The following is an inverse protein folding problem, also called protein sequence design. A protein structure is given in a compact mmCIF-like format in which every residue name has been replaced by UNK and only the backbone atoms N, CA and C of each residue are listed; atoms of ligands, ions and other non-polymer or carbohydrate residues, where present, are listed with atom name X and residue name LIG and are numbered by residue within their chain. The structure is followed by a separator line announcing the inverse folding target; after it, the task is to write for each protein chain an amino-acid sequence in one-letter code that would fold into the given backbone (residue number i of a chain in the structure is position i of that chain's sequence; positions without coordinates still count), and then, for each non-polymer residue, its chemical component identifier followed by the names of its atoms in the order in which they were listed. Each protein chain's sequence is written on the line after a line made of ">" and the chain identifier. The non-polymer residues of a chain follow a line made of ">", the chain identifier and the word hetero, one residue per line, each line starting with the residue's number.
data_IF_850128480732
#
_entry.id   IF_850128480732
#
_cell.length_a   1.000
_cell.length_b   1.000
_cell.length_c   1.000
_cell.angle_alpha   90.00
_cell.angle_beta   90.00
_cell.angle_gamma   90.00
#
_symmetry.space_group_name_H-M   'P 1'
#
loop_
_entity.id
_entity.type
_entity.pdbx_description
1 polymer ?
#
# COMPACT_ATOMS: atom_id res chain seq x y z
N UNK A 1 -24.59 9.24 6.00
CA UNK A 1 -24.49 8.28 4.37
C UNK A 1 -23.11 7.48 5.17
N UNK A 2 -23.46 6.24 4.79
CA UNK A 2 -22.97 4.76 5.51
C UNK A 2 -21.80 4.74 4.36
N UNK A 3 -20.39 4.79 4.88
CA UNK A 3 -19.30 4.00 4.13
C UNK A 3 -18.78 2.46 4.40
N UNK A 4 -18.42 1.68 3.81
CA UNK A 4 -18.12 0.41 4.84
C UNK A 4 -16.68 0.28 4.05
N UNK A 5 -15.49 -0.39 5.37
CA UNK A 5 -14.23 -0.53 4.53
C UNK A 5 -13.84 -2.15 4.95
N UNK A 6 -13.96 -2.40 3.88
CA UNK A 6 -13.63 -3.88 3.52
C UNK A 6 -11.95 -4.15 3.61
N UNK A 7 -11.41 -4.75 4.47
CA UNK A 7 -10.12 -4.84 5.38
C UNK A 7 -9.56 -4.19 6.55
N UNK A 8 -9.31 -4.14 7.37
CA UNK A 8 -9.36 -3.50 8.90
C UNK A 8 -7.80 -3.36 9.35
N UNK A 9 -7.20 -3.26 8.58
CA UNK A 9 -5.51 -3.21 8.52
C UNK A 9 -4.88 -2.03 9.18
N UNK A 10 -3.65 -1.83 8.71
CA UNK A 10 -3.27 -0.77 8.67
C UNK A 10 -4.03 0.14 8.30
N UNK A 11 -4.19 0.35 7.04
CA UNK A 11 -4.41 1.30 5.99
C UNK A 11 -6.12 2.10 6.46
N UNK A 12 -6.33 0.78 6.67
CA UNK A 12 -8.57 0.82 6.93
C UNK A 12 -8.61 1.69 8.15
N UNK A 13 -8.12 1.10 8.94
CA UNK A 13 -8.14 1.59 10.43
C UNK A 13 -7.85 2.97 10.23
N UNK A 14 -6.66 3.61 9.60
CA UNK A 14 -6.16 4.85 9.86
C UNK A 14 -6.64 5.95 8.84
N UNK A 15 -7.06 5.32 8.00
CA UNK A 15 -8.58 6.17 6.66
C UNK A 15 -10.30 6.25 7.96
N UNK A 16 -10.15 4.72 9.06
CA UNK A 16 -11.24 5.07 9.71
C UNK A 16 -11.03 6.40 10.50
N UNK A 17 -10.08 6.15 11.26
CA UNK A 17 -9.53 7.56 12.31
C UNK A 17 -9.54 8.85 12.04
N UNK A 18 -8.80 9.03 10.82
CA UNK A 18 -8.89 10.59 10.35
C UNK A 18 -10.43 10.62 10.20
N UNK A 19 -10.98 9.57 9.24
CA UNK A 19 -12.61 9.71 8.85
C UNK A 19 -13.61 10.25 10.14
N UNK A 20 -13.26 9.58 10.85
CA UNK A 20 -14.51 9.92 11.78
C UNK A 20 -13.95 11.21 12.93
N UNK A 21 -12.67 11.80 12.73
CA UNK A 21 -12.44 13.17 13.39
C UNK A 21 -13.30 13.95 12.40
N UNK A 22 -13.24 13.85 11.11
CA UNK A 22 -14.23 15.15 10.16
C UNK A 22 -15.50 15.46 10.64
N UNK A 23 -15.60 16.72 10.42
CA UNK A 23 -16.82 17.42 11.19
C UNK A 23 -18.35 16.42 10.29
N UNK A 24 -17.99 16.24 8.94
CA UNK A 24 -19.10 15.97 8.55
C UNK A 24 -18.60 14.18 7.69
N UNK A 25 -18.37 13.53 8.94
CA UNK A 25 -17.63 11.98 9.06
C UNK A 25 -19.27 11.08 8.44
N UNK A 26 -18.96 10.38 7.60
CA UNK A 26 -20.00 8.88 7.06
C UNK A 26 -19.96 7.86 8.98
N UNK A 27 -21.48 7.71 8.56
CA UNK A 27 -21.18 6.31 9.27
C UNK A 27 -20.20 5.45 8.65
N UNK A 28 -19.37 5.02 9.56
CA UNK A 28 -18.33 4.12 9.15
C UNK A 28 -18.48 2.21 9.80
N UNK A 29 -18.69 1.69 9.03
CA UNK A 29 -18.83 0.31 9.19
C UNK A 29 -17.52 -0.42 9.08
N UNK A 30 -17.28 -1.47 9.28
CA UNK A 30 -15.83 -2.41 8.53
C UNK A 30 -16.18 -3.99 8.51
N UNK A 31 -15.23 -4.78 7.89
CA UNK A 31 -15.16 -5.60 7.79
C UNK A 31 -13.64 -6.30 7.23
N UNK A 32 -13.35 -7.48 8.38
CA UNK A 32 -11.90 -7.70 8.24
C UNK A 32 -12.04 -9.45 7.85
N UNK A 33 -11.61 -10.36 7.05
CA UNK A 33 -11.31 -11.76 7.26
C UNK A 33 -11.01 -12.01 7.96
N UNK A 34 -10.35 -11.08 8.84
CA UNK A 34 -9.49 -11.87 10.51
C UNK A 34 -11.09 -11.45 11.79
N UNK A 35 -12.00 -11.15 11.26
CA UNK A 35 -13.33 -11.44 12.04
C UNK A 35 -13.46 -12.69 12.60
N UNK A 36 -13.79 -13.48 11.43
CA UNK A 36 -13.78 -15.06 11.33
C UNK A 36 -12.68 -16.11 12.08
N UNK A 37 -11.85 -15.64 11.88
CA UNK A 37 -10.45 -16.27 13.17
C UNK A 37 -10.57 -16.04 14.48
N UNK A 38 -11.01 -16.95 15.43
CA UNK A 38 -11.01 -16.50 16.91
C UNK A 38 -10.13 -15.51 17.45
N UNK A 39 -8.39 -16.60 17.53
CA UNK A 39 -7.51 -15.91 17.61
C UNK A 39 -7.38 -14.71 16.92
N UNK A 40 -7.62 -13.89 16.44
CA UNK A 40 -7.81 -12.45 15.82
C UNK A 40 -8.85 -11.97 15.83
N UNK A 41 -10.14 -11.86 16.18
CA UNK A 41 -11.47 -11.86 16.25
C UNK A 41 -11.34 -10.59 17.17
N UNK A 42 -10.97 -10.65 18.39
CA UNK A 42 -10.89 -9.68 19.27
C UNK A 42 -10.11 -8.69 19.12
N UNK A 43 -9.01 -8.52 18.55
CA UNK A 43 -7.90 -7.41 17.90
C UNK A 43 -8.93 -6.46 16.74
N UNK A 44 -9.24 -7.18 15.88
CA UNK A 44 -10.08 -6.41 14.93
C UNK A 44 -11.91 -5.35 15.82
N UNK A 45 -11.66 -6.80 16.83
CA UNK A 45 -13.52 -5.83 17.21
C UNK A 45 -12.85 -5.01 18.08
N UNK A 46 -11.91 -5.07 19.10
CA UNK A 46 -11.32 -4.01 19.73
C UNK A 46 -10.89 -2.73 19.09
N UNK A 47 -10.28 -2.89 17.70
CA UNK A 47 -9.61 -1.82 16.81
C UNK A 47 -10.81 -1.22 16.34
N UNK A 48 -11.98 -1.49 15.97
CA UNK A 48 -13.32 -0.86 15.20
C UNK A 48 -13.87 -0.39 16.63
N UNK A 49 -14.02 -0.55 18.12
CA UNK A 49 -14.86 -0.28 18.95
C UNK A 49 -13.71 1.09 19.41
N UNK A 50 -13.01 1.15 19.63
CA UNK A 50 -12.19 2.12 19.88
C UNK A 50 -11.83 3.11 19.11
N UNK A 51 -12.15 3.07 17.37
CA UNK A 51 -12.34 4.08 16.60
C UNK A 51 -14.10 4.58 16.40
N UNK A 52 -15.11 3.84 17.00
CA UNK A 52 -16.69 3.99 16.95
C UNK A 52 -16.46 3.77 15.68
N UNK A 53 -16.18 2.50 15.02
CA UNK A 53 -16.89 1.72 13.97
C UNK A 53 -17.32 0.67 14.07
N UNK A 54 -18.70 0.43 13.52
CA UNK A 54 -19.13 -0.54 13.18
C UNK A 54 -18.11 -1.99 12.83
N UNK A 55 -18.09 -3.08 13.78
CA UNK A 55 -17.68 -4.18 13.45
C UNK A 55 -18.76 -5.12 12.65
N UNK A 56 -18.65 -5.39 11.42
CA UNK A 56 -19.07 -6.44 10.75
C UNK A 56 -18.72 -8.12 11.22
N UNK A 57 -19.60 -8.81 10.98
CA UNK A 57 -18.93 -10.29 11.43
C UNK A 57 -18.99 -10.92 10.20
N UNK A 58 -20.07 -10.20 8.88
CA UNK A 58 -19.92 -11.31 7.43
C UNK A 58 -19.61 -10.21 6.75
N UNK A 59 -19.17 -10.27 5.39
CA UNK A 59 -18.98 -9.45 3.94
C UNK A 59 -21.03 -8.77 3.60
N UNK A 60 -22.02 -9.74 3.97
CA UNK A 60 -22.90 -9.36 3.71
C UNK A 60 -23.73 -7.77 4.07
N UNK A 61 -23.23 -8.50 5.90
CA UNK A 61 -23.78 -7.41 6.93
C UNK A 61 -22.94 -6.18 6.98
N UNK A 62 -21.55 -6.36 5.97
CA UNK A 62 -21.04 -5.10 6.42
C UNK A 62 -21.33 -4.12 4.24
N UNK A 63 -21.34 -4.95 4.01
CA UNK A 63 -22.25 -4.41 2.50
C UNK A 63 -23.53 -3.68 2.25
N UNK A 64 -24.31 -4.43 3.12
CA UNK A 64 -25.76 -4.14 3.45
C UNK A 64 -26.31 -2.03 4.11
N UNK A 65 -27.01 -1.79 2.64
CA UNK A 65 -27.48 -0.50 2.65
C UNK A 65 -25.95 0.50 3.13
N UNK A 66 -24.66 0.17 2.40
CA UNK A 66 -23.34 0.53 2.28
C UNK A 66 -23.86 1.65 1.08
N UNK A 67 -23.84 2.68 1.39
CA UNK A 67 -23.61 3.80 -0.11
C UNK A 67 -22.21 3.95 -0.87
N UNK A 68 -21.02 3.74 -0.02
CA UNK A 68 -19.91 3.74 -0.25
C UNK A 68 -18.59 2.57 0.23
N UNK A 69 -18.18 2.01 -0.31
CA UNK A 69 -17.28 0.61 -0.21
C UNK A 69 -16.06 0.94 -0.69
N UNK A 70 -14.57 1.24 0.34
CA UNK A 70 -13.65 1.50 0.29
C UNK A 70 -12.85 -0.16 0.66
N UNK A 71 -12.07 -0.42 -0.50
CA UNK A 71 -10.99 -1.84 -0.34
C UNK A 71 -9.87 -1.56 0.38
N UNK A 72 -9.09 -2.18 1.01
CA UNK A 72 -7.95 -1.77 1.89
C UNK A 72 -7.33 -3.37 2.10
N UNK A 73 -7.38 -4.23 1.44
CA UNK A 73 -6.90 -5.56 1.58
C UNK A 73 -5.43 -5.45 1.35
N UNK A 74 -4.71 -7.04 1.31
CA UNK A 74 -3.66 -7.61 0.28
C UNK A 74 -3.60 -7.12 -0.89
N UNK A 75 -2.74 -7.76 -1.56
CA UNK A 75 -2.65 -7.16 -2.73
C UNK A 75 -3.66 -8.72 -3.32
N UNK A 76 -3.53 -10.29 -2.93
CA UNK A 76 -3.19 -10.98 -3.23
C UNK A 76 -5.29 -11.62 -2.75
N UNK A 77 -5.76 -10.92 -2.17
CA UNK A 77 -7.26 -10.90 -1.77
C UNK A 77 -8.06 -9.66 -2.76
N UNK A 78 -7.38 -9.01 -3.03
CA UNK A 78 -8.02 -7.74 -4.02
C UNK A 78 -9.43 -8.59 -4.54
N UNK A 79 -8.98 -9.07 -5.85
CA UNK A 79 -9.75 -9.69 -6.56
C UNK A 79 -10.59 -10.62 -6.20
N UNK A 80 -10.64 -11.43 -4.94
CA UNK A 80 -11.23 -12.09 -4.56
C UNK A 80 -12.71 -11.73 -3.42
N UNK A 81 -12.12 -10.37 -3.02
CA UNK A 81 -12.89 -9.72 -2.27
C UNK A 81 -13.90 -8.96 -3.24
N UNK A 82 -13.12 -8.40 -4.82
CA UNK A 82 -14.20 -7.79 -5.69
C UNK A 82 -15.15 -8.82 -6.28
N UNK A 83 -14.98 -10.02 -6.49
CA UNK A 83 -15.67 -11.24 -6.76
C UNK A 83 -16.46 -11.16 -5.30
N UNK A 84 -16.30 -11.66 -4.54
CA UNK A 84 -17.59 -11.53 -3.49
C UNK A 84 -18.25 -10.69 -3.23
N UNK A 85 -17.82 -8.79 -3.20
CA UNK A 85 -19.12 -8.19 -3.19
C UNK A 85 -19.84 -8.06 -4.37
N UNK A 86 -19.26 -8.25 -5.80
CA UNK A 86 -19.93 -8.32 -6.69
C UNK A 86 -20.88 -9.58 -6.92
N UNK A 87 -20.78 -10.54 -6.12
CA UNK A 87 -21.79 -11.64 -6.21
C UNK A 87 -23.10 -11.33 -5.01
N UNK A 88 -22.39 -10.58 -4.18
CA UNK A 88 -23.99 -10.00 -3.04
C UNK A 88 -24.72 -8.91 -4.04
N UNK A 89 -24.56 -7.73 -5.06
CA UNK A 89 -25.13 -7.30 -5.81
C UNK A 89 -25.42 -5.85 -4.83
N UNK A 90 -25.08 -5.21 -3.75
CA UNK A 90 -24.84 -4.24 -2.83
C UNK A 90 -25.19 -3.27 -3.56
N UNK A 91 -26.66 -2.66 -3.03
CA UNK A 91 -26.78 -1.16 -3.79
C UNK A 91 -26.28 0.32 -3.37
N UNK A 92 -24.27 -0.61 -3.17
CA UNK A 92 -23.34 0.62 -3.13
C UNK A 92 -23.48 1.87 -4.33
N UNK A 93 -22.86 3.06 -4.59
CA UNK A 93 -23.18 3.77 -5.38
C UNK A 93 -21.43 3.50 -6.39
N UNK A 94 -20.29 3.52 -5.23
CA UNK A 94 -19.04 3.27 -5.37
C UNK A 94 -18.17 2.31 -4.70
N UNK A 95 -17.29 2.14 -5.35
CA UNK A 95 -16.27 0.87 -4.98
C UNK A 95 -14.81 1.90 -5.07
N UNK A 96 -14.43 1.86 -3.87
CA UNK A 96 -12.74 2.64 -4.00
C UNK A 96 -12.12 1.27 -4.18
N UNK A 97 -10.86 1.09 -4.68
CA UNK A 97 -10.27 0.15 -4.82
C UNK A 97 -8.85 0.60 -4.68
N UNK A 98 -8.29 0.88 -2.79
CA UNK A 98 -7.09 1.26 -2.86
C UNK A 98 -5.72 0.27 -2.95
N UNK A 99 -6.35 -1.00 -2.74
CA UNK A 99 -5.57 -1.87 -2.93
C UNK A 99 -4.31 -1.89 -4.09
N UNK A 100 -3.14 -2.31 -4.03
CA UNK A 100 -1.49 -1.89 -4.25
C UNK A 100 -1.72 -3.21 -5.45
N UNK A 101 -2.52 -3.51 -6.72
CA UNK A 101 -2.46 -4.61 -7.30
C UNK A 101 -1.95 -3.78 -9.05
N UNK A 102 -1.34 -4.97 -9.62
CA UNK A 102 -1.37 -4.42 -10.93
C UNK A 102 -2.59 -4.16 -12.14
N UNK A 103 -2.60 -3.06 -12.92
CA UNK A 103 -3.70 -2.39 -13.75
C UNK A 103 -4.80 -3.29 -14.14
N UNK A 104 -4.06 -4.69 -14.82
CA UNK A 104 -4.92 -5.69 -15.27
C UNK A 104 -6.01 -6.18 -14.47
N UNK A 105 -5.32 -6.04 -13.29
CA UNK A 105 -5.90 -6.46 -12.04
C UNK A 105 -7.36 -5.92 -12.06
N UNK A 106 -7.16 -4.53 -11.80
CA UNK A 106 -7.95 -3.54 -11.43
C UNK A 106 -9.29 -3.63 -12.53
N UNK A 107 -8.40 -3.63 -14.23
CA UNK A 107 -9.73 -3.41 -14.59
C UNK A 107 -10.63 -4.44 -14.66
N UNK A 108 -10.17 -5.74 -13.96
CA UNK A 108 -10.74 -7.39 -14.41
C UNK A 108 -11.89 -7.29 -12.46
N UNK A 109 -11.68 -6.23 -11.72
CA UNK A 109 -12.34 -6.09 -10.84
C UNK A 109 -13.33 -5.01 -11.15
N UNK A 110 -12.96 -4.28 -12.16
CA UNK A 110 -14.07 -3.07 -12.69
C UNK A 110 -14.71 -3.95 -13.19
N UNK A 111 -14.72 -4.51 -14.22
CA UNK A 111 -15.70 -5.44 -15.19
C UNK A 111 -16.52 -6.19 -14.21
N UNK A 112 -16.07 -6.76 -13.00
CA UNK A 112 -16.84 -7.72 -12.19
C UNK A 112 -17.95 -6.68 -11.16
N UNK A 113 -17.42 -5.59 -10.40
CA UNK A 113 -18.31 -4.60 -10.22
C UNK A 113 -19.26 -3.78 -10.71
N UNK A 114 -19.13 -3.15 -12.02
CA UNK A 114 -19.64 -2.72 -12.88
C UNK A 114 -21.05 -3.61 -13.25
N UNK A 115 -20.93 -4.70 -13.59
CA UNK A 115 -21.54 -5.65 -13.74
C UNK A 115 -22.72 -6.15 -12.87
N UNK A 116 -22.27 -5.88 -11.98
CA UNK A 116 -23.34 -5.94 -10.64
C UNK A 116 -23.83 -4.31 -10.19
N UNK A 117 -23.69 -3.26 -10.74
CA UNK A 117 -24.42 -2.00 -10.73
C UNK A 117 -23.37 -1.18 -9.87
N UNK A 118 -22.34 -1.45 -9.42
CA UNK A 118 -21.50 -0.60 -8.63
C UNK A 118 -20.18 -0.08 -9.15
N UNK A 119 -20.58 1.36 -9.41
CA UNK A 119 -19.16 1.57 -10.17
C UNK A 119 -17.84 1.59 -9.50
N UNK A 120 -17.20 1.65 -9.94
CA UNK A 120 -15.91 1.04 -9.92
C UNK A 120 -15.23 2.36 -9.77
N UNK A 121 -13.77 2.84 -8.49
CA UNK A 121 -12.87 3.66 -9.11
C UNK A 121 -11.13 3.01 -8.54
N UNK A 122 -10.91 3.05 -9.62
CA UNK A 122 -9.07 2.77 -9.70
C UNK A 122 -8.35 4.04 -8.57
N UNK A 123 -8.41 3.46 -7.46
CA UNK A 123 -7.69 4.03 -6.22
C UNK A 123 -6.23 4.17 -5.39
N UNK A 124 -5.03 4.75 -6.48
CA UNK A 124 -3.34 4.71 -5.49
C UNK A 124 -3.70 5.45 -4.62
N UNK A 125 -3.00 4.97 -3.10
CA UNK A 125 -2.62 5.70 -2.01
C UNK A 125 -1.24 6.06 -2.71
N UNK A 126 -0.45 7.12 -2.68
CA UNK A 126 0.59 7.85 -3.01
C UNK A 126 1.33 7.38 -1.85
N UNK A 127 1.19 7.63 -1.00
CA UNK A 127 2.35 7.73 0.48
C UNK A 127 2.16 6.93 1.25
N UNK A 128 2.95 6.63 2.29
CA UNK A 128 2.72 5.72 3.42
C UNK A 128 1.32 6.64 4.06
N UNK A 129 0.43 5.56 4.88
CA UNK A 129 -0.62 6.12 5.46
C UNK A 129 -0.73 6.68 6.79
N UNK A 130 0.32 6.80 7.46
CA UNK A 130 0.66 7.63 8.43
C UNK A 130 2.12 8.60 7.74
N UNK A 131 1.96 9.82 8.83
CA UNK A 131 0.77 10.28 9.86
C UNK A 131 -0.10 10.89 9.13
N UNK A 132 -0.55 10.90 7.74
CA UNK A 132 -1.70 12.02 7.24
C UNK A 132 -3.10 11.30 7.33
N UNK A 133 -3.20 9.98 7.66
CA UNK A 133 -4.04 9.31 7.42
C UNK A 133 -4.52 9.50 6.22
N UNK A 134 -6.72 9.87 6.73
CA UNK A 134 -7.40 9.84 5.14
C UNK A 134 -6.80 10.92 4.15
N UNK A 135 -6.33 11.85 4.85
CA UNK A 135 -5.56 13.04 3.89
C UNK A 135 -4.15 12.84 3.37
N UNK A 136 -4.08 11.31 3.26
CA UNK A 136 -2.58 10.75 2.66
C UNK A 136 -3.02 11.22 1.17
N UNK A 137 -1.96 11.35 0.15
CA UNK A 137 -2.55 12.52 -1.45
C UNK A 137 -2.81 10.84 -2.04
N UNK A 138 -4.04 10.54 -3.05
CA UNK A 138 -4.37 9.22 -3.66
C UNK A 138 -4.68 9.89 -5.26
N UNK A 139 -4.42 9.19 -5.98
CA UNK A 139 -4.84 9.32 -7.64
C UNK A 139 -6.70 8.22 -7.79
N UNK A 140 -7.57 8.97 -8.62
CA UNK A 140 -8.10 8.32 -9.00
C UNK A 140 -8.25 8.19 -10.43
N UNK A 141 -8.99 7.49 -10.89
CA UNK A 141 -8.98 7.03 -12.28
C UNK A 141 -10.13 6.04 -12.41
N UNK A 142 -10.89 6.32 -13.61
CA UNK A 142 -12.22 5.46 -13.87
C UNK A 142 -13.12 6.37 -14.49
N UNK A 143 -13.77 5.60 -14.88
CA UNK A 143 -15.55 6.39 -15.90
C UNK A 143 -16.04 7.71 -14.93
N UNK A 144 -15.98 6.92 -13.31
CA UNK A 144 -16.97 7.66 -12.98
C UNK A 144 -15.85 8.60 -11.76
N UNK A 145 -15.03 8.83 -12.26
CA UNK A 145 -13.80 9.41 -10.82
C UNK A 145 -14.07 10.71 -10.35
N UNK A 146 -13.91 11.68 -11.84
CA UNK A 146 -14.54 12.97 -11.12
C UNK A 146 -16.23 12.67 -10.12
N UNK A 147 -17.31 12.32 -10.34
CA UNK A 147 -18.08 11.99 -9.60
C UNK A 147 -18.07 11.85 -8.30
N UNK A 148 -17.22 10.47 -7.89
CA UNK A 148 -16.72 10.47 -6.80
C UNK A 148 -15.55 11.12 -5.74
N UNK A 149 -14.61 11.42 -6.90
CA UNK A 149 -14.07 12.71 -6.35
C UNK A 149 -14.40 13.71 -5.33
N UNK A 150 -15.27 14.27 -5.82
CA UNK A 150 -16.38 15.22 -5.33
C UNK A 150 -16.89 14.96 -3.74
N UNK A 151 -17.17 13.67 -3.58
CA UNK A 151 -17.33 12.73 -2.34
C UNK A 151 -16.23 12.49 -0.82
N UNK A 152 -15.22 11.87 -1.97
CA UNK A 152 -14.02 11.98 -1.22
C UNK A 152 -13.16 13.28 -0.51
N UNK A 153 -13.37 14.61 -1.32
CA UNK A 153 -12.78 15.67 -1.00
C UNK A 153 -14.22 16.12 -0.18
N UNK A 154 -15.01 16.40 -0.02
CA UNK A 154 -16.36 16.48 0.99
C UNK A 154 -16.09 15.80 2.62
N UNK A 155 -15.30 14.83 2.25
CA UNK A 155 -14.42 14.15 3.49
C UNK A 155 -13.01 14.67 3.55
N UNK A 156 -12.53 15.59 3.15
CA UNK A 156 -11.13 16.02 3.02
C UNK A 156 -10.19 15.25 3.02
N UNK A 157 -10.71 14.24 2.13
CA UNK A 157 -9.39 13.35 1.54
C UNK A 157 -8.41 14.02 0.28
N UNK A 158 -7.24 14.24 0.26
CA UNK A 158 -6.63 14.32 -0.98
C UNK A 158 -6.24 13.13 -1.87
N UNK A 159 -7.47 14.15 -2.86
CA UNK A 159 -7.50 13.39 -3.98
C UNK A 159 -7.15 13.89 -5.47
N UNK A 160 -6.95 13.37 -5.83
CA UNK A 160 -6.54 13.79 -7.71
C UNK A 160 -7.19 12.36 -9.27
N UNK A 161 -8.09 13.14 -9.85
CA UNK A 161 -8.65 12.18 -10.85
C UNK A 161 -7.41 12.67 -11.92
N UNK A 162 -6.47 11.88 -12.30
CA UNK A 162 -5.77 11.33 -13.46
C UNK A 162 -6.36 10.80 -14.92
N UNK A 163 -7.48 10.25 -14.89
CA UNK A 163 -7.95 10.16 -16.33
C UNK A 163 -9.07 9.45 -15.64
N UNK A 164 -9.97 8.81 -17.26
CA UNK A 164 -11.35 8.13 -17.10
C UNK A 164 -11.18 6.53 -17.54
N UNK A 165 -9.97 6.30 -17.58
CA UNK A 165 -9.15 4.59 -17.82
C UNK A 165 -8.77 4.49 -16.80
N UNK A 166 -9.63 3.00 -16.07
CA UNK A 166 -9.34 2.13 -15.19
C UNK A 166 -8.06 1.10 -15.42
N UNK A 167 -7.25 1.72 -14.12
CA UNK A 167 -5.80 1.00 -14.34
C UNK A 167 -4.31 1.98 -14.36
N UNK A 168 -5.39 3.37 -14.69
CA UNK A 168 -4.26 4.23 -15.03
C UNK A 168 -3.88 5.15 -13.83
N UNK A 169 -4.71 4.96 -12.43
CA UNK A 169 -4.01 5.52 -10.91
C UNK A 169 -2.65 4.13 -10.78
N UNK A 170 -3.45 3.13 -10.22
CA UNK A 170 -2.82 2.22 -10.23
C UNK A 170 -1.02 2.07 -11.39
N UNK A 171 -1.33 2.08 -12.65
CA UNK A 171 -0.31 2.16 -13.71
C UNK A 171 0.75 3.43 -13.09
N UNK A 172 0.41 4.70 -12.50
CA UNK A 172 1.42 5.62 -11.81
C UNK A 172 1.98 4.89 -10.67
N UNK A 173 1.46 4.53 -9.55
CA UNK A 173 1.92 3.84 -8.60
C UNK A 173 2.96 2.94 -8.83
N UNK A 174 2.31 1.65 -9.87
CA UNK A 174 3.65 0.60 -9.57
C UNK A 174 4.71 1.11 -10.70
N UNK A 175 5.09 2.15 -11.42
CA UNK A 175 5.63 2.41 -12.62
C UNK A 175 6.63 3.51 -11.49
N UNK A 176 6.06 3.80 -10.86
CA UNK A 176 6.83 4.87 -9.57
C UNK A 176 7.81 4.25 -8.67
N UNK A 177 6.49 3.09 -8.10
CA UNK A 177 7.46 2.08 -7.57
C UNK A 177 8.71 0.92 -7.64
N UNK A 178 9.01 0.96 -9.41
CA UNK A 178 10.04 0.28 -9.68
C UNK A 178 11.37 1.40 -9.40
N UNK A 179 11.60 2.40 -9.65
CA UNK A 179 11.97 3.50 -9.05
C UNK A 179 12.47 3.19 -7.45
N UNK A 180 11.01 3.78 -6.41
CA UNK A 180 11.18 3.85 -5.01
C UNK A 180 11.79 2.87 -4.38
N UNK A 181 11.18 1.88 -4.84
CA UNK A 181 11.58 0.23 -3.76
C UNK A 181 12.65 -0.62 -4.74
N UNK A 182 13.47 -0.46 -6.47
CA UNK A 182 14.81 -0.79 -6.99
C UNK A 182 15.49 0.10 -6.32
N UNK A 183 15.75 1.48 -5.90
CA UNK A 183 16.26 2.75 -5.15
C UNK A 183 16.81 1.88 -3.79
N UNK A 184 15.96 1.69 -3.52
CA UNK A 184 16.15 0.92 -1.78
C UNK A 184 16.67 -0.66 -1.92
N UNK A 185 16.64 -1.47 -3.06
CA UNK A 185 17.25 -2.69 -3.03
C UNK A 185 19.11 -2.40 -3.55
N UNK A 186 19.03 -1.54 -4.50
CA UNK A 186 20.01 -0.86 -5.10
C UNK A 186 20.91 -0.66 -3.89
N UNK A 187 20.92 0.80 -3.08
CA UNK A 187 21.19 1.53 -1.84
C UNK A 187 21.68 0.31 -1.06
N UNK A 188 20.63 -0.48 -0.43
CA UNK A 188 21.06 -2.16 0.37
C UNK A 188 22.46 -2.63 -0.02
N UNK A 189 22.15 -2.91 -1.51
CA UNK A 189 23.69 -3.41 -1.98
C UNK A 189 24.85 -2.90 -2.31
N UNK A 190 24.74 -1.92 -2.10
CA UNK A 190 26.11 -1.16 -2.50
C UNK A 190 26.27 -0.66 -1.28
N UNK A 191 25.25 -0.09 -0.11
CA UNK A 191 25.82 0.22 1.32
C UNK A 191 26.38 -1.29 1.88
N UNK A 192 26.12 -2.00 2.05
CA UNK A 192 26.57 -3.47 2.79
C UNK A 192 27.77 -3.65 2.10
N UNK A 193 27.55 -4.13 0.89
CA UNK A 193 28.87 -4.21 0.27
C UNK A 193 30.17 -3.17 0.31
N UNK A 194 29.85 -1.87 0.41
CA UNK A 194 31.11 -0.80 0.79
C UNK A 194 31.47 -1.09 2.29
N UNK A 195 30.73 -1.42 2.97
CA UNK A 195 30.72 -1.39 4.60
C UNK A 195 31.76 -2.64 4.81
N UNK A 196 31.15 -3.58 4.13
CA UNK A 196 32.62 -4.87 4.52
C UNK A 196 33.61 -4.94 3.14
N UNK A 197 33.94 -3.77 2.49
CA UNK A 197 34.70 -3.71 1.90
C UNK A 197 35.78 -2.75 2.80
N UNK A 198 35.39 -1.86 3.46
CA UNK A 198 35.37 -0.61 4.36
C UNK A 198 36.26 0.32 3.33
N UNK A 199 34.96 0.62 2.57
CA UNK A 199 34.99 1.52 1.94
C UNK A 199 34.14 2.16 1.62
N UNK A 200 33.14 2.63 2.62
CA UNK A 200 31.59 3.08 2.48
C UNK A 200 31.80 4.88 2.61
N UNK A 201 32.71 5.53 2.87
CA UNK A 201 33.39 6.71 3.29
C UNK A 201 33.50 7.44 1.98
N UNK A 202 34.21 6.67 1.51
CA UNK A 202 34.95 7.32 -0.43
C UNK A 202 33.35 7.05 -1.32
N UNK A 203 32.80 6.02 -1.34
CA UNK A 203 31.78 5.72 -1.94
C UNK A 203 30.45 6.59 -1.73
N UNK A 204 30.30 7.07 -0.66
CA UNK A 204 29.26 7.59 -0.06
C UNK A 204 29.47 9.20 -0.63
N UNK A 205 30.77 9.71 -0.59
CA UNK A 205 31.13 11.22 -0.91
C UNK A 205 30.97 11.40 -2.43
N UNK A 206 31.95 9.64 -3.20
CA UNK A 206 31.63 9.71 -3.98
C UNK A 206 30.28 10.23 -4.92
N UNK A 207 29.44 9.36 -4.27
CA UNK A 207 28.25 9.69 -5.09
C UNK A 207 27.22 11.06 -4.37
N UNK A 208 27.68 11.59 -3.07
CA UNK A 208 27.09 12.97 -2.87
C UNK A 208 27.55 13.90 -3.42
N UNK A 209 28.44 13.50 -4.48
CA UNK A 209 29.43 14.84 -5.40
C UNK A 209 29.00 15.00 -6.54
N UNK A 210 28.02 13.53 -7.42
CA UNK A 210 27.84 12.71 -8.11
C UNK A 210 26.31 13.43 -8.69
N UNK A 211 25.44 13.62 -7.09
CA UNK A 211 24.07 13.47 -7.00
C UNK A 211 23.92 14.63 -6.18
N UNK A 212 24.39 16.15 -6.33
CA UNK A 212 24.23 17.03 -4.94
C UNK A 212 22.12 16.68 -4.71
N UNK A 213 22.34 17.32 -3.68
CA UNK A 213 20.95 17.51 -2.81
C UNK A 213 20.50 16.39 -2.30
N UNK A 214 21.31 15.08 -2.42
CA UNK A 214 21.12 13.92 -1.44
C UNK A 214 22.01 13.40 -0.95
N UNK A 215 21.35 13.04 0.56
CA UNK A 215 22.44 12.68 1.22
C UNK A 215 22.51 11.19 1.28
N UNK A 216 23.35 10.44 1.20
CA UNK A 216 23.32 9.19 0.35
C UNK A 216 23.86 7.95 1.35
N UNK A 217 24.14 8.77 3.03
CA UNK A 217 24.67 7.86 3.63
C UNK A 217 23.14 7.91 4.83
N UNK A 218 22.34 8.39 4.99
CA UNK A 218 20.94 8.79 5.44
C UNK A 218 19.98 7.75 4.57
N UNK A 219 19.94 8.47 3.50
CA UNK A 219 19.36 7.49 2.48
C UNK A 219 19.03 6.30 2.60
N UNK A 220 21.00 5.18 2.41
CA UNK A 220 20.80 4.18 2.21
C UNK A 220 20.09 3.57 3.93
N UNK A 221 20.70 3.95 4.80
CA UNK A 221 20.47 3.81 6.34
C UNK A 221 18.83 4.04 6.56
N UNK A 222 18.40 5.32 5.89
CA UNK A 222 16.56 4.87 5.96
C UNK A 222 15.68 3.37 5.28
N UNK A 223 16.75 3.64 3.73
CA UNK A 223 16.07 2.38 3.01
C UNK A 223 16.39 1.04 3.72
N UNK A 224 17.53 0.72 4.20
CA UNK A 224 17.61 -0.50 4.96
C UNK A 224 16.76 -0.79 6.09
N UNK A 225 16.16 0.42 6.83
CA UNK A 225 15.39 0.09 7.90
C UNK A 225 13.50 -0.14 7.59
N UNK A 226 13.32 0.90 6.12
CA UNK A 226 12.13 0.09 5.61
C UNK A 226 11.98 -0.90 4.82
N UNK A 227 12.85 -1.86 4.13
CA UNK A 227 13.38 -3.51 4.09
C UNK A 227 13.29 -4.15 5.04
N UNK A 228 13.98 -4.04 6.32
CA UNK A 228 13.73 -4.68 7.17
C UNK A 228 12.26 -4.68 7.81
N UNK A 229 11.74 -3.69 8.09
CA UNK A 229 10.08 -3.22 9.09
C UNK A 229 9.26 -3.94 7.69
N UNK A 230 9.40 -3.65 6.36
CA UNK A 230 8.19 -3.95 5.69
C UNK A 230 8.50 -5.00 4.97
N UNK A 231 9.60 -5.24 4.59
CA UNK A 231 10.04 -6.27 3.35
C UNK A 231 9.40 -7.28 2.56
N UNK A 232 8.53 -7.76 3.30
CA UNK A 232 7.47 -8.53 3.52
C UNK A 232 5.79 -8.24 2.38
N UNK A 233 5.58 -7.33 2.52
CA UNK A 233 4.53 -6.50 2.37
C UNK A 233 5.36 -5.50 0.81
N UNK A 234 6.17 -5.15 0.79
CA UNK A 234 6.99 -4.61 -0.61
C UNK A 234 7.61 -5.60 -1.41
N UNK A 235 7.64 -6.36 -1.00
CA UNK A 235 8.17 -7.98 -1.66
C UNK A 235 6.54 -8.39 -2.76
N UNK A 236 5.34 -8.08 -1.83
CA UNK A 236 4.20 -8.41 -2.35
C UNK A 236 3.95 -7.07 -3.68
N UNK A 237 3.94 -5.97 -3.30
CA UNK A 237 3.92 -4.72 -3.76
C UNK A 237 4.90 -4.51 -5.44
N UNK A 238 5.71 -5.73 -4.69
CA UNK A 238 6.86 -5.59 -6.36
C UNK A 238 6.42 -6.70 -7.23
N UNK A 239 6.07 -7.87 -6.54
CA UNK A 239 5.11 -8.60 -7.41
C UNK A 239 3.97 -8.32 -8.76
N UNK A 240 3.42 -7.21 -8.57
CA UNK A 240 2.08 -6.35 -8.93
C UNK A 240 3.12 -5.28 -9.92
N UNK A 241 3.92 -4.76 -9.27
CA UNK A 241 5.15 -4.25 -10.46
C UNK A 241 5.66 -5.03 -11.69
N UNK A 242 5.85 -6.22 -11.55
CA UNK A 242 6.33 -7.57 -12.29
C UNK A 242 5.54 -7.80 -13.00
N UNK A 243 4.34 -7.91 -12.53
CA UNK A 243 3.17 -8.14 -13.55
C UNK A 243 2.64 -7.02 -14.36
N UNK A 244 2.80 -6.07 -13.71
CA UNK A 244 2.67 -4.19 -14.32
C UNK A 244 3.30 -3.97 -15.88
N UNK A 245 4.92 -4.33 -15.71
CA UNK A 245 5.74 -4.84 -16.71
C UNK A 245 5.18 -5.30 -17.76
N UNK A 246 5.10 -6.94 -17.57
CA UNK A 246 4.72 -7.63 -17.87
C UNK A 246 3.41 -7.26 -18.72
N UNK A 247 2.87 -6.91 -18.43
CA UNK A 247 1.56 -6.33 -19.58
C UNK A 247 1.85 -5.40 -20.20
N UNK A 248 2.59 -4.53 -20.06
CA UNK A 248 3.81 -3.62 -20.73
C UNK A 248 4.59 -4.32 -21.44
N UNK A 249 4.69 -5.18 -21.88
CA UNK A 249 5.93 -6.29 -22.92
C UNK A 249 7.63 -6.00 -22.58
N UNK A 250 7.77 -5.46 -21.29
CA UNK A 250 8.78 -4.72 -20.50
C UNK A 250 8.97 -6.18 -20.03
N UNK A 251 10.53 -6.50 -19.91
CA UNK A 251 11.16 -7.53 -18.88
C UNK A 251 11.54 -6.95 -17.74
N UNK A 252 10.97 -7.25 -16.81
CA UNK A 252 11.42 -7.19 -15.02
C UNK A 252 12.87 -7.38 -14.23
N UNK A 253 13.38 -7.74 -15.12
CA UNK A 253 14.78 -8.27 -14.61
C UNK A 253 15.05 -7.35 -13.54
N UNK A 254 15.20 -6.12 -12.88
CA UNK A 254 15.43 -5.42 -11.54
C UNK A 254 14.35 -5.50 -10.99
N UNK A 255 13.31 -5.90 -11.14
CA UNK A 255 11.86 -5.54 -10.58
C UNK A 255 12.02 -7.01 -9.47
N UNK A 256 12.31 -8.33 -10.59
CA UNK A 256 12.46 -9.19 -9.71
C UNK A 256 13.67 -9.68 -9.05
N UNK A 257 14.61 -8.88 -9.03
CA UNK A 257 15.54 -8.58 -8.68
C UNK A 257 15.28 -7.57 -7.11
N UNK A 258 14.62 -6.94 -7.02
CA UNK A 258 14.10 -6.08 -5.91
C UNK A 258 13.05 -6.86 -5.08
N UNK A 259 12.03 -7.85 -5.91
CA UNK A 259 11.56 -8.97 -5.01
C UNK A 259 12.02 -9.55 -4.05
N UNK A 260 12.93 -9.85 -4.75
CA UNK A 260 14.03 -11.21 -4.05
C UNK A 260 14.86 -10.22 -2.48
N UNK A 261 15.13 -9.43 -3.10
CA UNK A 261 15.67 -8.22 -2.02
C UNK A 261 15.11 -7.72 -0.40
N UNK A 262 13.87 -7.53 -1.16
CA UNK A 262 12.59 -6.75 -0.21
C UNK A 262 12.58 -8.03 0.78
N UNK A 263 12.28 -9.16 0.20
CA UNK A 263 11.61 -10.42 0.87
C UNK A 263 12.65 -10.61 1.60
N UNK A 264 14.05 -11.36 1.18
CA UNK A 264 14.88 -11.42 1.80
C UNK A 264 14.80 -10.54 3.19
N UNK A 265 15.02 -9.25 3.03
CA UNK A 265 15.22 -8.54 4.30
C UNK A 265 14.36 -8.48 5.51
N UNK A 266 12.72 -8.44 5.27
CA UNK A 266 11.67 -8.77 5.35
C UNK A 266 11.65 -10.00 6.54
N UNK A 267 12.44 -11.08 5.79
CA UNK A 267 12.37 -12.21 6.91
C UNK A 267 13.42 -12.69 7.20
N UNK A 268 14.34 -11.61 7.49
CA UNK A 268 15.77 -11.55 8.39
C UNK A 268 15.14 -11.51 9.70
N UNK A 269 13.90 -10.58 10.13
CA UNK A 269 13.51 -10.57 11.41
C UNK A 269 14.53 -9.24 12.20
N UNK A 270 15.55 -8.55 11.40
CA UNK A 270 16.22 -7.37 11.83
C UNK A 270 15.72 -6.38 12.44
N UNK A 271 15.57 -5.65 13.30
CA UNK A 271 14.91 -4.64 13.90
C UNK A 271 15.62 -3.10 13.66
N UNK A 272 15.94 -2.63 13.18
CA UNK A 272 16.13 -1.13 13.16
C UNK A 272 15.91 -0.08 13.23
N UNK A 273 15.93 1.00 13.74
CA UNK A 273 14.95 2.12 14.20
C UNK A 273 15.98 3.22 13.49
N UNK A 274 15.15 3.92 12.76
CA UNK A 274 15.44 4.69 11.42
C UNK A 274 16.00 5.77 12.25
N UNK A 275 15.57 6.56 12.98
CA UNK A 275 16.34 7.45 13.84
C UNK A 275 17.31 7.86 14.54
N UNK A 276 17.91 6.88 14.77
CA UNK A 276 19.23 6.40 15.91
C UNK A 276 20.12 5.56 15.36
N UNK A 277 20.13 4.95 13.95
CA UNK A 277 21.32 4.61 13.75
C UNK A 277 21.78 4.47 12.20
N UNK A 278 22.95 5.24 12.27
CA UNK A 278 24.19 5.31 11.01
C UNK A 278 24.29 4.02 10.01
N UNK A 279 24.77 4.43 8.79
CA UNK A 279 24.49 3.13 7.85
C UNK A 279 25.86 2.18 8.18
N UNK A 280 26.71 1.98 8.87
CA UNK A 280 27.52 1.03 9.75
C UNK A 280 26.60 0.60 10.69
N UNK A 281 26.09 1.60 11.73
CA UNK A 281 25.47 0.64 12.71
C UNK A 281 24.41 -0.03 12.39
N UNK A 282 23.68 -0.08 11.02
CA UNK A 282 22.71 -0.43 10.77
C UNK A 282 23.19 -1.53 9.83
N UNK A 283 23.94 -1.62 9.32
CA UNK A 283 24.88 -2.83 8.57
C UNK A 283 25.48 -3.70 9.40
N UNK A 284 26.27 -3.31 10.44
CA UNK A 284 26.07 -4.08 11.32
C UNK A 284 25.47 -4.79 12.16
N UNK A 285 24.38 -4.46 12.60
CA UNK A 285 23.36 -5.14 13.16
C UNK A 285 22.66 -6.62 11.75
N UNK A 286 22.67 -6.13 10.78
CA UNK A 286 22.32 -7.10 9.49
C UNK A 286 23.50 -7.71 9.27
N UNK A 287 24.72 -8.17 9.37
CA UNK A 287 25.71 -8.71 9.49
C UNK A 287 25.68 -10.13 10.45
N UNK A 288 25.12 -9.35 11.77
CA UNK A 288 25.05 -10.20 12.99
C UNK A 288 23.95 -11.49 12.73
N UNK A 289 23.27 -11.16 11.85
CA UNK A 289 21.85 -11.65 11.55
C UNK A 289 21.93 -12.44 10.26
N UNK A 290 21.84 -12.08 9.17
CA UNK A 290 22.16 -12.64 7.96
C UNK A 290 23.62 -12.77 7.60
N UNK A 291 23.75 -14.50 7.17
CA UNK A 291 24.81 -15.19 6.74
C UNK A 291 24.93 -14.83 4.94
N UNK A 292 23.96 -14.24 4.51
CA UNK A 292 24.26 -13.48 3.07
C UNK A 292 23.39 -12.72 2.83
N UNK A 293 23.39 -11.73 1.80
CA UNK A 293 23.08 -10.52 1.64
C UNK A 293 23.02 -10.54 0.17
#
# INVERSE_FOLDING_TARGET
>A
MKLTIIGFGEAGRAIAQGLSEEAQAPEISCFDIKTLDPSQSDTISQAARNLGVRNCTTLEQAVDGAAFLISTVTAGSALDVAKAVSSLRPSAQAFFDMNSVAPGTKRTEAELLEAAGVAYVDTAVMAPIHPRLHKTPMLLAGPNAETFAAVLSAWNMDVRVVGEAVGRASSIKMLRSVMIKGLEALTAEMGLAAEKAGVSDEVINSLNASFPGIDWAERTAYNLERMTTHGIRRAEEMEEVVKTLEELGITPELSEGTVRRQRRFGESKVILNSDELSLKQSAHKIFAKMDKF
#
